data_IF_450249278441
#
_entry.id   IF_450249278441
#
_cell.length_a   1.000
_cell.length_b   1.000
_cell.length_c   1.000
_cell.angle_alpha   90.00
_cell.angle_beta   90.00
_cell.angle_gamma   90.00
#
_symmetry.space_group_name_H-M   'P 1'
#
loop_
_entity.id
_entity.type
_entity.pdbx_description
1 polymer ?
#
# COMPACT_ATOMS: atom_id res chain seq x y z
N UNK A 1 -19.54 12.45 25.75
CA UNK A 1 -18.77 11.23 24.89
C UNK A 1 -20.23 10.22 24.17
N UNK A 2 -19.88 10.78 22.67
CA UNK A 2 -21.08 10.34 21.65
C UNK A 2 -20.50 9.05 20.77
N UNK A 3 -21.40 8.16 21.03
CA UNK A 3 -21.54 7.23 19.56
C UNK A 3 -20.62 6.04 19.79
N UNK A 4 -21.17 5.12 20.15
CA UNK A 4 -20.50 3.68 20.08
C UNK A 4 -20.81 3.28 18.40
N UNK A 5 -19.82 4.15 17.54
CA UNK A 5 -19.58 3.39 16.12
C UNK A 5 -19.21 2.07 16.15
N UNK A 6 -19.49 1.24 15.28
CA UNK A 6 -19.11 -0.02 15.46
C UNK A 6 -17.66 -0.09 14.64
N UNK A 7 -16.95 -0.93 15.23
CA UNK A 7 -15.56 -0.92 14.73
C UNK A 7 -15.54 -1.43 12.87
N UNK A 8 -16.24 -1.62 12.52
CA UNK A 8 -16.88 -1.98 11.04
C UNK A 8 -17.12 -0.36 10.90
N UNK A 9 -17.68 0.13 11.08
CA UNK A 9 -18.37 1.53 10.51
C UNK A 9 -17.23 2.95 10.79
N UNK A 10 -15.82 2.53 11.44
CA UNK A 10 -14.83 3.37 11.60
C UNK A 10 -13.83 2.83 10.64
N UNK A 11 -13.63 1.26 10.54
CA UNK A 11 -12.99 0.87 9.58
C UNK A 11 -13.39 1.35 7.65
N UNK A 12 -15.09 1.64 7.72
CA UNK A 12 -15.87 1.60 6.69
C UNK A 12 -15.21 3.56 5.97
N UNK A 13 -15.31 4.38 6.80
CA UNK A 13 -14.95 5.71 7.41
C UNK A 13 -13.85 5.62 6.82
N UNK A 14 -12.67 4.96 7.31
CA UNK A 14 -11.11 5.03 7.57
C UNK A 14 -10.73 4.85 5.64
N UNK A 15 -11.71 3.65 5.23
CA UNK A 15 -11.52 2.92 3.76
C UNK A 15 -11.84 4.11 2.37
N UNK A 16 -13.06 4.68 2.90
CA UNK A 16 -13.51 5.79 2.43
C UNK A 16 -12.87 7.24 1.96
N UNK A 17 -12.25 7.53 3.22
CA UNK A 17 -11.10 8.66 3.47
C UNK A 17 -9.92 7.85 2.48
N UNK A 18 -9.10 7.17 2.93
CA UNK A 18 -7.84 6.30 1.81
C UNK A 18 -8.47 6.85 0.16
N UNK A 19 -9.29 5.67 0.16
CA UNK A 19 -10.21 5.85 -1.86
C UNK A 19 -10.25 7.35 -1.70
N UNK A 20 -10.73 8.16 -1.49
CA UNK A 20 -10.60 9.21 -1.70
C UNK A 20 -9.52 10.56 -1.95
N UNK A 21 -8.77 9.57 -0.89
CA UNK A 21 -7.17 10.36 -1.39
C UNK A 21 -6.58 9.39 -2.34
N UNK A 22 -6.10 8.73 -2.62
CA UNK A 22 -5.82 7.80 -3.57
C UNK A 22 -6.44 8.13 -5.14
N UNK A 23 -7.86 8.56 -5.21
CA UNK A 23 -8.55 9.33 -6.09
C UNK A 23 -7.87 10.82 -6.70
N UNK A 24 -8.01 11.44 -5.66
CA UNK A 24 -7.47 12.63 -5.14
C UNK A 24 -6.07 12.84 -6.04
N UNK A 25 -5.38 11.95 -5.50
CA UNK A 25 -3.68 12.15 -6.00
C UNK A 25 -3.66 11.66 -7.20
N UNK A 26 -4.36 10.99 -7.97
CA UNK A 26 -4.30 10.93 -9.83
C UNK A 26 -4.24 12.44 -10.21
N UNK A 27 -5.41 13.06 -10.03
CA UNK A 27 -5.43 14.57 -10.30
C UNK A 27 -4.31 15.59 -9.76
N UNK A 28 -3.50 15.43 -9.04
CA UNK A 28 -2.63 16.37 -8.71
C UNK A 28 -1.24 16.23 -9.03
N UNK A 29 -0.49 14.82 -9.35
CA UNK A 29 0.62 14.82 -9.83
C UNK A 29 0.15 14.08 -11.40
N UNK A 30 1.32 14.99 -12.00
CA UNK A 30 1.65 14.41 -13.18
C UNK A 30 3.05 13.59 -13.23
N UNK A 31 3.78 14.06 -12.57
CA UNK A 31 5.04 13.43 -12.52
C UNK A 31 5.43 12.08 -11.37
N UNK A 32 6.00 10.94 -12.01
CA UNK A 32 6.08 9.40 -11.32
C UNK A 32 6.58 9.87 -9.78
N UNK A 33 7.56 10.64 -9.90
CA UNK A 33 8.74 10.77 -8.61
C UNK A 33 7.28 11.50 -7.42
N UNK A 34 6.74 12.41 -7.88
CA UNK A 34 5.72 13.07 -6.76
C UNK A 34 4.84 12.53 -6.51
N UNK A 35 4.38 11.77 -7.81
CA UNK A 35 3.40 10.44 -7.08
C UNK A 35 3.85 9.62 -6.53
N UNK A 36 4.36 8.97 -6.72
CA UNK A 36 5.30 8.08 -5.71
C UNK A 36 5.10 8.55 -4.47
N UNK A 37 5.88 9.46 -3.85
CA UNK A 37 6.06 10.29 -3.01
C UNK A 37 4.69 10.16 -2.05
N UNK A 38 4.01 11.07 -2.55
CA UNK A 38 2.52 11.20 -2.11
C UNK A 38 1.76 10.06 -2.31
N UNK A 39 1.58 8.86 -2.38
CA UNK A 39 1.34 7.69 -2.55
C UNK A 39 2.05 6.79 -1.76
N UNK A 40 2.89 6.86 -1.47
CA UNK A 40 3.66 6.02 -0.22
C UNK A 40 3.55 6.74 1.30
N UNK A 41 3.18 8.48 1.21
CA UNK A 41 2.63 9.03 2.16
C UNK A 41 1.55 8.28 2.46
N UNK A 42 0.19 8.21 2.04
CA UNK A 42 -0.70 8.21 2.09
C UNK A 42 -0.77 6.29 2.33
N UNK A 43 -0.28 5.54 1.96
CA UNK A 43 -0.45 4.03 2.18
C UNK A 43 0.31 4.07 3.73
N UNK A 44 1.50 5.26 4.52
CA UNK A 44 1.54 4.82 5.40
C UNK A 44 1.11 5.09 6.85
N UNK A 45 -0.24 6.35 6.17
CA UNK A 45 -0.91 7.17 7.30
C UNK A 45 -1.72 6.34 7.25
N UNK A 46 -2.71 5.82 6.06
CA UNK A 46 -3.79 4.41 6.46
C UNK A 46 -4.08 3.52 6.70
N UNK A 47 -2.51 2.62 6.42
CA UNK A 47 -2.12 0.75 6.49
C UNK A 47 -0.93 0.60 7.59
N UNK A 48 -0.57 1.48 8.08
CA UNK A 48 0.64 1.04 9.05
C UNK A 48 -0.03 0.53 10.88
N UNK A 49 -1.25 1.15 10.80
CA UNK A 49 -1.89 0.12 12.21
C UNK A 49 -2.33 -0.74 11.61
N UNK A 50 -2.37 -1.34 10.46
CA UNK A 50 -3.48 -2.60 9.98
C UNK A 50 -2.28 -3.75 9.83
N UNK A 51 -2.87 -4.71 10.52
CA UNK A 51 -2.09 -6.03 10.35
C UNK A 51 -1.71 -6.63 8.75
N UNK A 52 -0.70 -6.82 8.66
CA UNK A 52 -0.49 -7.54 7.03
C UNK A 52 -1.08 -8.80 6.61
N UNK A 53 -1.34 -9.26 7.54
CA UNK A 53 -1.66 -11.22 8.20
C UNK A 53 -2.82 -11.39 8.96
N UNK A 54 -4.21 -11.00 8.77
CA UNK A 54 -5.08 -11.98 9.69
C UNK A 54 -5.09 -13.34 10.22
N UNK A 55 -4.32 -14.49 9.60
CA UNK A 55 -4.77 -15.58 9.92
C UNK A 55 -3.19 -16.27 10.40
N UNK A 56 -1.97 -15.32 10.49
CA UNK A 56 -1.41 -16.27 10.72
C UNK A 56 -0.63 -15.02 12.76
N UNK A 57 -0.79 -15.26 13.79
CA UNK A 57 -0.24 -14.61 14.83
C UNK A 57 1.48 -15.22 15.63
N UNK A 58 1.90 -14.45 15.62
CA UNK A 58 1.80 -12.56 16.11
C UNK A 58 1.88 -12.48 14.33
N UNK A 59 1.04 -11.36 14.34
CA UNK A 59 1.06 -10.32 13.03
C UNK A 59 1.91 -9.34 13.62
N UNK A 60 2.93 -9.31 13.13
CA UNK A 60 3.86 -7.89 13.46
C UNK A 60 4.29 -7.02 12.77
N UNK A 61 4.03 -7.70 11.38
CA UNK A 61 4.35 -6.40 10.08
C UNK A 61 3.30 -5.84 9.58
N UNK A 62 3.33 -4.31 9.90
CA UNK A 62 2.00 -3.84 9.19
C UNK A 62 2.18 -3.90 7.58
N UNK A 63 0.92 -3.59 7.08
CA UNK A 63 0.14 -3.72 6.17
C UNK A 63 0.86 -2.85 4.91
N UNK A 64 1.65 -1.44 5.72
CA UNK A 64 2.09 -0.43 4.88
C UNK A 64 3.44 -1.40 4.46
N UNK A 65 4.27 -2.14 5.60
CA UNK A 65 5.75 -2.22 5.59
C UNK A 65 5.95 -3.57 4.72
N UNK A 66 4.97 -4.77 4.63
CA UNK A 66 4.67 -5.81 3.57
C UNK A 66 4.19 -5.23 2.25
N UNK A 67 3.52 -4.06 1.82
CA UNK A 67 3.21 -3.64 0.78
C UNK A 67 4.86 -3.14 -0.28
N UNK A 68 5.20 -2.31 1.01
CA UNK A 68 6.78 -1.38 0.29
C UNK A 68 7.57 -2.85 0.19
N UNK A 69 7.84 -3.61 1.27
CA UNK A 69 9.15 -4.84 0.97
C UNK A 69 8.73 -5.71 -0.58
N UNK A 70 7.40 -6.04 -0.55
CA UNK A 70 6.84 -6.96 -1.63
C UNK A 70 7.30 -5.87 -3.05
N UNK A 71 7.01 -4.63 -3.05
CA UNK A 71 7.06 -3.75 -3.99
C UNK A 71 8.57 -3.65 -4.71
N UNK A 72 9.62 -3.42 -3.62
CA UNK A 72 11.07 -3.95 -3.42
C UNK A 72 11.53 -5.20 -3.83
N UNK A 73 11.10 -6.17 -3.77
CA UNK A 73 11.39 -7.33 -4.02
C UNK A 73 10.98 -7.63 -5.49
N UNK A 74 9.94 -7.19 -6.21
CA UNK A 74 9.18 -7.03 -7.29
C UNK A 74 10.04 -6.54 -8.59
N UNK A 75 10.94 -5.02 -8.30
CA UNK A 75 11.46 -4.05 -8.77
C UNK A 75 13.04 -5.39 -9.19
N UNK A 76 13.42 -5.41 -7.20
CA UNK A 76 14.70 -6.36 -7.75
C UNK A 76 14.45 -7.73 -8.86
N UNK A 77 13.53 -8.29 -8.77
CA UNK A 77 13.07 -9.49 -9.55
C UNK A 77 13.20 -8.98 -11.14
N UNK A 78 12.21 -7.65 -11.23
CA UNK A 78 12.26 -7.15 -12.99
C UNK A 78 13.70 -6.61 -13.42
N UNK A 79 14.30 -6.15 -12.22
CA UNK A 79 15.63 -6.13 -12.55
C UNK A 79 16.68 -6.99 -12.94
N UNK A 80 16.94 -7.94 -12.35
CA UNK A 80 17.66 -9.33 -12.08
C UNK A 80 17.16 -9.85 -13.68
N UNK A 81 15.85 -9.44 -14.23
CA UNK A 81 15.54 -10.71 -15.54
C UNK A 81 15.92 -9.59 -16.74
N UNK A 82 16.15 -8.24 -16.73
CA UNK A 82 16.18 -7.09 -17.78
C UNK A 82 17.71 -7.29 -18.01
N UNK A 83 18.27 -7.47 -16.55
CA UNK A 83 19.85 -7.53 -16.67
C UNK A 83 20.33 -8.90 -17.73
N UNK A 84 19.57 -9.95 -17.43
CA UNK A 84 19.49 -11.06 -17.57
C UNK A 84 19.31 -11.86 -19.12
N UNK A 85 18.75 -10.93 -19.40
CA UNK A 85 18.01 -10.99 -21.60
C UNK A 85 16.83 -12.16 -20.63
N UNK A 86 16.40 -12.28 -19.64
CA UNK A 86 15.55 -13.73 -19.40
C UNK A 86 13.97 -12.82 -20.07
N UNK A 87 13.98 -13.28 -21.28
CA UNK A 87 12.20 -12.56 -21.66
C UNK A 87 11.56 -13.42 -21.26
N UNK A 88 11.09 -14.13 -20.69
CA UNK A 88 10.49 -15.24 -19.86
C UNK A 88 10.06 -15.45 -18.10
N UNK A 89 10.36 -14.83 -17.76
CA UNK A 89 9.55 -14.08 -16.07
C UNK A 89 8.23 -13.48 -16.48
N UNK A 90 7.45 -13.38 -17.64
CA UNK A 90 5.79 -13.07 -17.78
C UNK A 90 5.31 -14.31 -17.68
N UNK A 91 4.66 -15.19 -17.26
CA UNK A 91 3.84 -16.40 -17.22
C UNK A 91 2.90 -16.43 -18.47
#
# INVERSE_FOLDING_TARGET
>A
MNKSSSLQSEYSTLWSQFINEVEDLKGRCTEFDSFYDSLNDILRNYLWCIPSATNTIPCNVSLYEHCKTTAGIALAIYDYCVANNKEKCRN
#
